data_IF_024483227186
#
_entry.id   IF_024483227186
#
_cell.length_a   1.000
_cell.length_b   1.000
_cell.length_c   1.000
_cell.angle_alpha   90.00
_cell.angle_beta   90.00
_cell.angle_gamma   90.00
#
_symmetry.space_group_name_H-M   'P 1'
#
loop_
_entity.id
_entity.type
_entity.pdbx_description
1 polymer ?
#
# COMPACT_ATOMS: atom_id res chain seq x y z
N UNK A 1 11.88 27.11 -2.86
CA UNK A 1 10.68 26.51 -1.96
C UNK A 1 9.63 27.23 -2.51
N UNK A 2 8.88 26.80 -3.41
CA UNK A 2 7.18 27.42 -3.64
C UNK A 2 6.56 27.65 -2.96
N UNK A 3 6.21 28.44 -2.28
CA UNK A 3 4.63 27.87 -0.93
C UNK A 3 3.57 27.86 -1.60
N UNK A 4 3.57 26.16 -1.31
CA UNK A 4 2.47 25.73 -1.95
C UNK A 4 0.76 26.23 -1.13
N UNK A 5 -0.04 26.53 -1.65
CA UNK A 5 -1.12 26.93 -0.90
C UNK A 5 -1.31 26.37 -0.08
N UNK A 6 -2.43 26.13 1.41
CA UNK A 6 -2.98 25.63 1.99
C UNK A 6 -3.71 24.51 1.22
N UNK A 7 -5.11 24.69 0.52
CA UNK A 7 -5.70 24.75 0.13
C UNK A 7 -5.29 23.69 -1.40
N UNK A 8 -4.34 24.07 -2.08
CA UNK A 8 -3.58 22.50 -3.04
C UNK A 8 -2.96 21.50 -2.03
N UNK A 9 -2.24 21.70 -0.96
CA UNK A 9 -2.07 20.70 0.13
C UNK A 9 -2.58 19.85 0.58
N UNK A 10 -3.99 20.11 1.02
CA UNK A 10 -5.23 19.73 1.24
C UNK A 10 -5.30 18.85 0.12
N UNK A 11 -5.77 19.47 -1.05
CA UNK A 11 -6.14 19.12 -2.61
C UNK A 11 -5.17 17.66 -2.60
N UNK A 12 -3.64 17.58 -2.70
CA UNK A 12 -3.20 16.42 -3.06
C UNK A 12 -2.82 15.51 -1.93
N UNK A 13 -3.29 15.87 -0.61
CA UNK A 13 -3.32 14.82 -0.01
C UNK A 13 -4.63 13.99 -0.11
N UNK A 14 -5.69 14.93 -0.32
CA UNK A 14 -6.79 13.96 -0.14
C UNK A 14 -7.42 13.32 -1.44
N UNK A 15 -6.71 13.78 -2.57
CA UNK A 15 -7.09 12.73 -3.77
C UNK A 15 -7.00 11.21 -3.91
N UNK A 16 -5.80 11.01 -3.36
CA UNK A 16 -5.42 9.30 -2.82
C UNK A 16 -6.74 8.68 -2.07
N UNK A 17 -7.12 9.50 -1.51
CA UNK A 17 -8.22 8.94 -0.22
C UNK A 17 -9.63 8.85 -1.12
N UNK A 18 -9.87 9.66 -2.10
CA UNK A 18 -11.09 9.82 -2.31
C UNK A 18 -11.19 8.80 -3.05
N UNK A 19 -9.42 8.64 -4.32
CA UNK A 19 -9.73 7.07 -5.30
C UNK A 19 -9.94 6.04 -4.01
N UNK A 20 -9.18 5.53 -2.90
CA UNK A 20 -9.51 4.66 -3.12
C UNK A 20 -10.70 4.21 -2.34
N UNK A 21 -11.59 5.06 -1.36
CA UNK A 21 -12.82 5.04 -0.87
C UNK A 21 -14.39 4.60 -2.17
N UNK A 22 -13.34 5.36 -3.29
CA UNK A 22 -14.40 5.24 -4.57
C UNK A 22 -14.54 3.64 -5.23
N UNK A 23 -13.57 3.62 -4.61
CA UNK A 23 -13.16 2.09 -5.41
C UNK A 23 -14.05 0.87 -4.83
N UNK A 24 -13.54 1.19 -3.40
CA UNK A 24 -14.57 0.62 -2.37
C UNK A 24 -15.89 0.66 -2.05
N UNK A 25 -16.25 1.90 -2.71
CA UNK A 25 -17.47 2.06 -2.80
C UNK A 25 -18.18 1.37 -4.21
N UNK A 26 -17.51 1.37 -5.27
CA UNK A 26 -18.13 0.41 -6.52
C UNK A 26 -17.86 -0.62 -6.02
N UNK A 27 -17.26 -0.94 -5.42
CA UNK A 27 -16.90 -2.55 -5.22
C UNK A 27 -18.31 -2.98 -4.25
N UNK A 28 -18.52 -2.11 -3.31
CA UNK A 28 -19.90 -2.73 -2.08
C UNK A 28 -20.90 -2.72 -3.31
N UNK A 29 -21.43 -1.51 -4.46
CA UNK A 29 -22.56 -1.53 -5.09
C UNK A 29 -22.57 -2.86 -6.04
N UNK A 30 -21.46 -3.07 -6.56
CA UNK A 30 -21.47 -4.04 -6.91
C UNK A 30 -21.74 -5.86 -6.13
N UNK A 31 -21.43 -5.59 -5.51
CA UNK A 31 -21.92 -6.66 -3.97
C UNK A 31 -23.30 -7.00 -4.05
N UNK A 32 -23.67 -5.43 -3.68
CA UNK A 32 -25.03 -5.12 -3.02
C UNK A 32 -26.08 -5.39 -3.92
N UNK A 33 -25.68 -5.39 -5.45
CA UNK A 33 -26.90 -5.31 -6.71
C UNK A 33 -26.57 -7.02 -7.42
N UNK A 34 -26.22 -7.95 -6.52
CA UNK A 34 -25.53 -9.31 -6.75
C UNK A 34 -25.33 -9.14 -8.23
N UNK A 35 -24.38 -8.07 -8.69
CA UNK A 35 -23.84 -8.70 -10.26
C UNK A 35 -22.68 -9.38 -10.58
N UNK A 36 -21.83 -9.17 -9.06
CA UNK A 36 -20.93 -10.14 -9.15
C UNK A 36 -21.35 -11.37 -8.06
N UNK A 37 -21.59 -12.90 -8.36
CA UNK A 37 -21.65 -13.49 -7.72
C UNK A 37 -20.37 -13.95 -6.35
N UNK A 38 -20.45 -14.58 -5.60
CA UNK A 38 -19.32 -15.04 -4.87
C UNK A 38 -18.09 -15.88 -5.28
N UNK A 39 -19.05 -16.76 -6.41
CA UNK A 39 -17.69 -17.23 -7.24
C UNK A 39 -17.08 -16.81 -8.10
N UNK A 40 -17.73 -15.72 -8.84
CA UNK A 40 -17.07 -14.44 -9.68
C UNK A 40 -15.98 -13.90 -9.11
N UNK A 41 -16.61 -13.31 -7.26
CA UNK A 41 -15.43 -12.33 -6.84
C UNK A 41 -14.45 -13.39 -6.12
N UNK A 42 -14.30 -14.73 -6.44
CA UNK A 42 -12.86 -15.51 -6.27
C UNK A 42 -12.28 -15.59 -7.36
N UNK A 43 -12.91 -16.30 -8.40
CA UNK A 43 -12.47 -15.92 -9.89
C UNK A 43 -11.85 -14.75 -10.23
N UNK A 44 -12.07 -13.63 -9.43
CA UNK A 44 -11.58 -12.13 -10.00
C UNK A 44 -10.12 -12.53 -8.98
N UNK A 45 -10.16 -12.54 -7.63
CA UNK A 45 -8.95 -12.80 -6.70
C UNK A 45 -7.95 -13.42 -7.17
N UNK A 46 -8.73 -14.52 -8.11
CA UNK A 46 -7.78 -15.46 -7.83
C UNK A 46 -6.71 -15.28 -9.52
N UNK A 47 -7.32 -14.41 -10.18
CA UNK A 47 -6.72 -13.78 -11.41
C UNK A 47 -6.05 -12.24 -10.90
N UNK A 48 -6.36 -12.20 -9.70
CA UNK A 48 -5.74 -10.88 -9.48
C UNK A 48 -4.20 -11.30 -8.91
N UNK A 49 -4.35 -12.43 -7.96
CA UNK A 49 -2.71 -13.00 -7.32
C UNK A 49 -2.30 -13.62 -8.09
N UNK A 50 -2.67 -14.19 -9.09
CA UNK A 50 -1.96 -15.48 -10.19
C UNK A 50 -1.52 -14.62 -11.11
N UNK A 51 -1.98 -13.25 -11.61
CA UNK A 51 -1.68 -12.71 -13.14
C UNK A 51 -1.42 -11.15 -12.63
N UNK A 52 -1.82 -10.23 -12.03
CA UNK A 52 -2.11 -9.28 -11.78
C UNK A 52 -0.54 -9.12 -10.90
N UNK A 53 -0.84 -9.47 -10.02
CA UNK A 53 0.04 -9.13 -8.73
C UNK A 53 1.54 -9.17 -9.23
N UNK A 54 1.71 -10.73 -9.85
CA UNK A 54 3.43 -10.29 -10.64
C UNK A 54 3.70 -9.36 -11.96
N UNK A 55 2.50 -9.23 -12.52
CA UNK A 55 2.82 -8.08 -13.70
C UNK A 55 3.20 -6.62 -12.77
N UNK A 56 2.30 -6.10 -11.73
CA UNK A 56 2.57 -4.90 -10.87
C UNK A 56 3.97 -4.82 -10.43
N UNK A 57 4.15 -6.17 -9.87
CA UNK A 57 5.38 -5.97 -9.33
C UNK A 57 6.69 -6.37 -9.89
N UNK A 58 6.99 -6.75 -10.85
CA UNK A 58 8.08 -6.66 -12.22
C UNK A 58 8.04 -5.24 -12.90
N UNK A 59 6.16 -4.80 -13.07
CA UNK A 59 6.64 -3.18 -13.65
C UNK A 59 7.47 -2.37 -12.43
N UNK A 60 6.86 -2.39 -11.43
CA UNK A 60 7.76 -1.80 -10.52
C UNK A 60 8.89 -1.92 -10.31
N UNK A 61 9.42 -3.43 -9.90
CA UNK A 61 10.59 -3.57 -10.34
C UNK A 61 11.98 -2.96 -11.44
N UNK A 62 11.03 -3.46 -12.54
CA UNK A 62 12.03 -2.57 -13.84
C UNK A 62 12.07 -1.45 -14.03
N UNK A 63 11.34 -0.36 -13.75
CA UNK A 63 11.10 0.75 -13.72
C UNK A 63 11.74 1.62 -12.77
N UNK A 64 12.33 1.19 -11.57
CA UNK A 64 12.25 1.58 -10.17
C UNK A 64 13.73 1.33 -9.74
N UNK A 65 14.38 -0.11 -10.61
CA UNK A 65 15.68 -0.49 -10.34
C UNK A 65 16.45 -0.24 -11.62
N UNK A 66 17.35 0.66 -11.28
CA UNK A 66 18.53 0.54 -11.79
C UNK A 66 19.69 -0.17 -11.31
N UNK A 67 20.60 -0.64 -12.32
CA UNK A 67 21.89 -1.84 -11.83
C UNK A 67 22.63 -1.07 -11.24
N UNK A 68 23.04 0.21 -10.92
CA UNK A 68 23.88 1.15 -10.83
C UNK A 68 23.78 1.06 -8.78
N UNK A 69 22.32 1.01 -8.50
CA UNK A 69 21.53 1.69 -7.33
C UNK A 69 21.42 0.42 -6.51
N UNK A 70 22.31 -0.86 -7.07
CA UNK A 70 22.06 -2.20 -5.97
C UNK A 70 22.02 -2.71 -4.51
N UNK A 71 23.68 -1.66 -4.47
CA UNK A 71 23.49 -1.16 -2.66
C UNK A 71 22.57 -0.44 -2.04
N UNK A 72 21.64 0.67 -2.69
CA UNK A 72 20.70 0.99 -1.94
C UNK A 72 19.72 0.29 -1.80
N UNK A 73 19.42 -0.53 -3.21
CA UNK A 73 18.30 -1.43 -3.22
C UNK A 73 18.20 -2.54 -1.67
N UNK A 74 19.14 -2.75 -1.65
CA UNK A 74 19.80 -3.55 -0.26
C UNK A 74 19.28 -3.33 0.90
N UNK A 75 19.82 -2.00 0.88
CA UNK A 75 19.33 -1.57 2.54
C UNK A 75 17.88 -0.85 2.46
N UNK A 76 16.87 -0.35 1.29
CA UNK A 76 15.34 -0.79 0.82
C UNK A 76 15.38 -2.02 1.84
N UNK A 77 15.20 -2.94 0.88
CA UNK A 77 14.75 -4.08 1.25
C UNK A 77 15.35 -4.44 2.59
N UNK A 78 16.33 -4.22 3.32
CA UNK A 78 16.61 -4.70 4.80
C UNK A 78 15.87 -3.91 5.49
N UNK A 79 15.81 -2.48 5.52
CA UNK A 79 14.24 -1.93 6.15
C UNK A 79 13.03 -2.23 6.11
N UNK A 80 12.75 -2.35 4.65
CA UNK A 80 11.57 -3.40 4.96
C UNK A 80 11.12 -4.33 5.85
N UNK A 81 12.56 -5.44 5.89
CA UNK A 81 12.47 -6.98 6.82
C UNK A 81 12.19 -6.14 7.73
N UNK A 82 12.74 -4.90 8.65
CA UNK A 82 12.75 -4.76 9.48
C UNK A 82 11.24 -4.03 9.86
N UNK A 83 11.08 -3.25 9.29
CA UNK A 83 9.68 -3.05 9.53
C UNK A 83 8.68 -3.77 9.76
N UNK A 84 8.74 -4.80 8.58
CA UNK A 84 7.95 -5.98 8.91
C UNK A 84 7.71 -6.55 9.88
N UNK A 85 8.97 -6.73 10.49
CA UNK A 85 9.45 -7.58 11.42
C UNK A 85 8.90 -7.10 13.21
N UNK A 86 8.84 -5.38 12.81
CA UNK A 86 9.00 -4.98 13.96
C UNK A 86 7.04 -5.07 14.01
N UNK A 87 6.25 -4.81 12.75
CA UNK A 87 5.08 -4.69 12.83
C UNK A 87 4.51 -6.25 13.38
N UNK A 88 4.96 -7.17 12.85
CA UNK A 88 4.52 -8.31 13.82
C UNK A 88 5.17 -8.29 15.02
N UNK A 89 6.07 -8.26 15.74
CA UNK A 89 6.51 -7.90 17.07
C UNK A 89 5.49 -7.09 17.68
N UNK A 90 4.65 -6.13 17.32
CA UNK A 90 3.70 -5.06 17.81
C UNK A 90 2.64 -5.48 17.65
N UNK A 91 2.00 -6.76 16.93
CA UNK A 91 0.92 -7.30 17.08
C UNK A 91 1.32 -8.74 17.88
N UNK A 92 2.26 -9.25 18.25
CA UNK A 92 2.28 -10.09 19.17
C UNK A 92 2.20 -9.26 20.48
N UNK A 93 2.98 -8.59 20.96
CA UNK A 93 2.95 -7.55 22.35
C UNK A 93 1.53 -7.38 22.45
N UNK A 94 0.76 -6.49 21.45
CA UNK A 94 -0.89 -6.42 21.50
C UNK A 94 -1.75 -8.01 21.62
N UNK A 95 -1.37 -8.51 20.96
CA UNK A 95 -1.95 -10.41 21.24
C UNK A 95 -1.73 -10.61 22.89
N UNK A 96 -0.43 -10.49 23.69
CA UNK A 96 -0.45 -10.31 24.85
C UNK A 96 -1.04 -9.48 25.80
N UNK A 97 -1.16 -8.50 25.36
CA UNK A 97 -1.48 -7.84 26.38
C UNK A 97 -3.35 -7.02 26.49
N UNK A 98 -4.01 -7.82 25.58
CA UNK A 98 -5.33 -7.46 24.74
C UNK A 98 -5.76 -9.00 24.92
N UNK A 99 -7.17 -9.31 25.34
CA UNK A 99 -7.86 -10.35 25.27
C UNK A 99 -8.28 -10.51 24.27
N UNK A 100 -7.49 -11.32 23.30
CA UNK A 100 -7.77 -11.33 22.04
C UNK A 100 -8.13 -12.92 21.51
N UNK A 101 -9.43 -13.19 21.16
CA UNK A 101 -9.71 -14.86 20.99
C UNK A 101 -8.98 -15.35 20.18
N UNK A 102 -8.23 -16.85 20.52
CA UNK A 102 -7.65 -17.41 20.00
C UNK A 102 -7.19 -18.12 18.70
N UNK A 103 -8.63 -17.89 18.16
CA UNK A 103 -9.42 -18.04 16.50
C UNK A 103 -9.04 -16.90 15.94
N UNK A 104 -9.02 -15.90 16.64
CA UNK A 104 -8.31 -14.81 15.57
C UNK A 104 -7.08 -14.11 15.58
N UNK A 105 -6.21 -15.13 16.45
CA UNK A 105 -4.66 -15.09 16.40
C UNK A 105 -3.97 -14.67 14.94
N UNK A 106 -4.13 -15.20 14.07
CA UNK A 106 -3.59 -15.57 13.14
C UNK A 106 -3.95 -14.38 12.01
N UNK A 107 -5.06 -13.97 11.86
CA UNK A 107 -5.57 -12.63 11.33
C UNK A 107 -5.14 -11.33 12.64
N UNK A 108 -4.47 -11.52 13.50
CA UNK A 108 -4.35 -10.34 13.62
C UNK A 108 -2.36 -10.07 13.55
N UNK A 109 -2.06 -10.91 13.51
CA UNK A 109 -0.67 -11.20 13.31
C UNK A 109 0.15 -10.78 11.89
N UNK A 110 -1.10 -11.11 10.69
CA UNK A 110 -1.16 -10.93 9.31
C UNK A 110 -1.42 -9.40 8.93
N UNK A 111 -2.48 -8.91 9.82
CA UNK A 111 -2.68 -7.69 10.04
C UNK A 111 -2.11 -6.54 10.11
N UNK A 112 -0.90 -6.60 11.39
CA UNK A 112 0.18 -6.39 11.65
C UNK A 112 1.67 -6.70 10.89
N UNK A 113 1.55 -7.18 10.07
CA UNK A 113 3.11 -8.29 9.25
C UNK A 113 2.84 -7.57 8.07
N UNK A 114 1.31 -7.44 7.48
CA UNK A 114 1.33 -7.03 6.14
C UNK A 114 0.34 -5.52 6.33
N UNK A 115 0.89 -4.14 6.78
CA UNK A 115 -0.07 -3.21 6.89
C UNK A 115 -0.53 -2.96 5.40
N UNK A 116 -1.46 -1.89 4.80
CA UNK A 116 -1.52 -1.49 3.82
C UNK A 116 -0.38 -0.80 3.52
N UNK A 117 0.56 -0.97 3.38
CA UNK A 117 1.73 0.23 3.29
C UNK A 117 2.09 1.19 1.96
N UNK A 118 1.15 -0.27 0.88
CA UNK A 118 1.29 0.02 -0.68
C UNK A 118 0.51 0.70 -1.11
N UNK A 119 -0.79 1.38 -0.75
CA UNK A 119 -1.71 1.41 -0.93
C UNK A 119 -1.98 3.35 -1.07
N UNK A 120 -1.84 3.44 1.01
CA UNK A 120 -2.22 4.28 1.43
C UNK A 120 -0.73 5.32 1.21
N UNK A 121 0.38 5.12 1.69
CA UNK A 121 1.59 5.44 1.64
C UNK A 121 2.17 5.99 0.58
N UNK A 122 2.00 4.85 -0.64
CA UNK A 122 2.71 5.20 -1.81
C UNK A 122 2.11 5.99 -2.48
N UNK A 123 0.17 6.12 -2.80
CA UNK A 123 -0.43 7.09 -3.27
C UNK A 123 0.04 8.69 -2.62
N UNK A 124 0.04 8.61 -1.31
CA UNK A 124 0.58 10.24 -1.03
C UNK A 124 1.85 10.47 -1.41
N UNK A 125 3.01 9.73 -1.32
CA UNK A 125 4.17 9.53 -1.93
C UNK A 125 3.99 10.12 -3.41
N UNK A 126 3.21 9.13 -3.99
CA UNK A 126 3.46 9.43 -5.68
C UNK A 126 2.04 11.16 -6.14
N UNK A 127 1.57 11.45 -4.71
CA UNK A 127 0.53 12.53 -5.28
C UNK A 127 1.74 14.10 -4.78
N UNK A 128 2.35 13.30 -4.28
CA UNK A 128 3.41 14.47 -3.54
C UNK A 128 4.47 14.50 -4.25
N UNK A 129 5.30 13.72 -5.53
CA UNK A 129 6.30 13.51 -5.86
C UNK A 129 5.58 14.33 -7.33
N UNK A 130 3.93 13.88 -7.49
CA UNK A 130 3.90 14.57 -8.67
C UNK A 130 2.80 15.95 -8.74
N UNK A 131 2.80 16.51 -7.53
CA UNK A 131 2.50 17.31 -6.97
C UNK A 131 3.34 18.57 -6.57
N UNK A 132 3.84 19.49 -7.70
CA UNK A 132 4.28 20.53 -7.22
C UNK A 132 5.52 20.85 -6.48
N UNK A 133 5.80 19.86 -4.99
CA UNK A 133 6.49 20.08 -3.91
C UNK A 133 7.84 19.51 -4.31
N UNK A 134 8.46 18.58 -4.94
CA UNK A 134 9.58 18.54 -5.01
C UNK A 134 9.75 18.28 -6.76
N UNK A 135 10.85 18.45 -7.46
CA UNK A 135 11.71 18.77 -8.50
C UNK A 135 11.91 16.76 -8.96
N UNK A 136 11.86 16.44 -9.94
CA UNK A 136 11.77 15.33 -10.47
C UNK A 136 13.24 14.49 -10.19
N UNK A 137 14.07 15.55 -9.63
CA UNK A 137 15.96 15.37 -8.97
C UNK A 137 15.83 15.43 -7.49
N UNK A 138 14.65 15.82 -6.79
CA UNK A 138 14.36 15.68 -5.26
C UNK A 138 14.08 14.34 -5.48
N UNK A 139 12.61 14.15 -6.07
CA UNK A 139 12.18 12.76 -5.65
C UNK A 139 12.85 11.41 -5.68
N UNK A 140 14.10 11.52 -6.61
CA UNK A 140 14.44 10.70 -6.79
C UNK A 140 15.81 9.98 -5.77
N UNK A 141 16.25 11.19 -4.45
CA UNK A 141 16.72 11.01 -3.64
C UNK A 141 16.20 10.16 -2.43
N UNK A 142 15.61 9.66 -2.23
CA UNK A 142 15.07 8.84 -1.19
C UNK A 142 13.80 9.36 -0.08
#
# INVERSE_FOLDING_TARGET
MSKIGLGEAIYIALKPIFKIYTIIFVGFLLAKFNIVSMENAKGISNMVVKAILPCLTFNKIVSNISWRDIKEVGVIILSAIILFLFGAAGAMVTNYTTPVPKTFFWSFIFAGLFPNISDLPIAYTQSMGNGAIFTEAESEKG
#
